data_IF_443562218400
#
_entry.id   IF_443562218400
#
_cell.length_a   1.000
_cell.length_b   1.000
_cell.length_c   1.000
_cell.angle_alpha   90.00
_cell.angle_beta   90.00
_cell.angle_gamma   90.00
#
_symmetry.space_group_name_H-M   'P 1'
#
loop_
_entity.id
_entity.type
_entity.pdbx_description
1 polymer ?
#
# COMPACT_ATOMS: atom_id res chain seq x y z
N UNK A 1 -4.97 -22.27 -3.61
CA UNK A 1 -4.35 -20.61 -4.78
C UNK A 1 -2.50 -20.51 -3.94
N UNK A 2 -1.72 -21.13 -4.99
CA UNK A 2 -0.24 -20.92 -4.35
C UNK A 2 0.13 -20.20 -4.88
N UNK A 3 0.41 -19.24 -3.79
CA UNK A 3 1.53 -18.22 -3.78
C UNK A 3 2.81 -17.93 -3.90
N UNK A 4 3.21 -17.68 -5.13
CA UNK A 4 4.90 -17.60 -5.52
C UNK A 4 5.18 -16.57 -4.19
N UNK A 5 6.25 -17.08 -3.89
CA UNK A 5 7.37 -15.71 -3.30
C UNK A 5 7.83 -14.93 -4.40
N UNK A 6 8.34 -13.67 -3.63
CA UNK A 6 8.76 -12.69 -4.68
C UNK A 6 10.19 -12.40 -4.50
N UNK A 7 10.98 -12.56 -5.44
CA UNK A 7 12.23 -12.36 -4.98
C UNK A 7 13.08 -13.53 -4.94
N UNK A 8 14.41 -13.54 -4.33
CA UNK A 8 15.18 -14.44 -3.85
C UNK A 8 14.41 -15.60 -3.01
N UNK A 9 14.82 -16.72 -3.03
CA UNK A 9 14.37 -17.90 -1.99
C UNK A 9 14.95 -16.83 -0.27
N UNK A 10 13.91 -17.93 0.48
CA UNK A 10 13.97 -17.47 1.93
C UNK A 10 14.74 -18.22 2.42
N UNK A 11 16.31 -17.64 3.21
CA UNK A 11 17.35 -17.96 3.93
C UNK A 11 18.48 -17.67 2.76
N UNK A 12 18.23 -17.34 1.67
CA UNK A 12 19.09 -16.78 0.59
C UNK A 12 20.47 -15.70 2.25
N UNK A 13 21.47 -16.25 1.74
CA UNK A 13 22.18 -14.86 2.28
C UNK A 13 23.42 -14.53 1.23
N UNK A 14 23.88 -13.11 2.03
CA UNK A 14 24.41 -12.05 1.22
C UNK A 14 25.07 -11.12 2.22
N UNK A 15 26.39 -11.12 1.81
CA UNK A 15 27.08 -10.15 2.59
C UNK A 15 27.20 -8.23 2.74
N UNK A 16 26.47 -8.22 1.59
CA UNK A 16 26.40 -7.05 1.67
C UNK A 16 24.62 -6.63 1.00
N UNK A 17 24.01 -5.42 1.60
CA UNK A 17 22.55 -5.28 1.01
C UNK A 17 22.73 -4.65 -0.12
N UNK A 18 21.57 -5.10 -1.24
CA UNK A 18 21.11 -4.35 -2.22
C UNK A 18 21.39 -2.82 -2.34
N UNK A 19 21.86 -1.77 -3.11
CA UNK A 19 21.84 -0.43 -3.01
C UNK A 19 20.30 0.00 -2.75
N UNK A 20 20.10 1.18 -2.10
CA UNK A 20 19.09 1.85 -1.60
C UNK A 20 17.75 0.89 -1.03
N UNK A 21 18.73 0.30 -0.14
CA UNK A 21 17.74 -0.10 0.96
C UNK A 21 17.01 0.37 1.97
N UNK A 22 15.70 0.16 2.74
CA UNK A 22 15.77 1.41 3.39
C UNK A 22 15.68 0.08 5.07
N UNK A 23 15.97 0.87 6.54
CA UNK A 23 15.92 -0.06 7.54
C UNK A 23 14.58 0.34 8.35
N UNK A 24 14.19 -0.47 9.00
CA UNK A 24 12.94 -0.27 9.79
C UNK A 24 13.04 -1.40 11.28
N UNK A 25 12.08 -1.32 12.02
CA UNK A 25 12.76 -1.75 13.20
C UNK A 25 10.71 -2.79 13.32
N UNK A 26 10.68 -4.07 13.69
CA UNK A 26 9.66 -4.92 13.96
C UNK A 26 9.64 -4.97 15.22
N UNK A 27 9.55 -4.09 16.16
CA UNK A 27 9.59 -4.22 18.01
C UNK A 27 11.36 -3.85 17.64
N UNK A 28 12.16 -4.81 18.77
CA UNK A 28 13.63 -4.75 19.03
C UNK A 28 14.36 -5.05 17.84
N UNK A 29 13.54 -5.81 16.77
CA UNK A 29 14.55 -6.40 15.64
C UNK A 29 14.68 -5.65 14.49
N UNK A 30 16.14 -5.45 14.03
CA UNK A 30 15.86 -4.53 13.15
C UNK A 30 15.76 -5.86 11.12
N UNK A 31 15.29 -4.84 10.75
CA UNK A 31 15.12 -6.01 9.57
C UNK A 31 15.57 -4.62 8.00
N UNK A 32 15.85 -5.09 6.94
CA UNK A 32 16.13 -4.23 5.74
C UNK A 32 15.15 -4.49 4.48
N UNK A 33 14.62 -3.89 3.87
CA UNK A 33 13.75 -3.88 2.72
C UNK A 33 14.04 -3.05 1.59
N UNK A 34 14.85 -3.68 0.54
CA UNK A 34 14.92 -3.11 -1.01
C UNK A 34 13.83 -3.95 -1.85
N UNK A 35 13.55 -3.65 -2.54
CA UNK A 35 11.86 -3.42 -3.68
C UNK A 35 11.53 -4.75 -3.63
N UNK A 36 10.62 -4.81 -2.54
CA UNK A 36 9.98 -5.96 -2.12
C UNK A 36 10.34 -7.40 -1.50
N UNK A 37 12.17 -7.00 -1.40
CA UNK A 37 12.82 -7.94 -0.51
C UNK A 37 13.24 -7.60 0.75
N UNK A 38 12.92 -8.50 2.01
CA UNK A 38 12.91 -8.45 3.23
C UNK A 38 14.71 -9.38 3.86
N UNK A 39 15.03 -8.53 4.55
CA UNK A 39 16.27 -8.68 5.17
C UNK A 39 16.66 -8.80 6.67
N UNK A 40 17.37 -9.61 7.25
CA UNK A 40 17.69 -9.44 8.60
C UNK A 40 19.11 -9.80 8.78
N UNK A 41 20.10 -8.58 9.70
CA UNK A 41 21.37 -9.58 9.96
C UNK A 41 21.53 -11.07 10.36
N UNK A 42 22.13 -11.54 9.60
CA UNK A 42 22.55 -12.62 9.75
C UNK A 42 24.05 -13.15 10.52
N UNK A 43 24.18 -13.68 11.67
CA UNK A 43 25.43 -14.17 12.33
C UNK A 43 26.67 -12.68 12.07
N UNK A 44 27.65 -13.28 12.20
CA UNK A 44 28.63 -12.31 12.05
C UNK A 44 29.30 -11.33 10.54
N UNK A 45 28.38 -10.62 10.54
CA UNK A 45 28.17 -9.97 9.17
C UNK A 45 28.24 -9.71 8.37
N UNK A 46 26.96 -10.97 8.28
CA UNK A 46 25.83 -11.14 6.99
C UNK A 46 24.74 -10.81 7.06
N UNK A 47 23.73 -10.80 5.87
CA UNK A 47 22.24 -10.81 5.92
C UNK A 47 21.41 -11.91 5.13
N UNK A 48 20.66 -12.12 5.60
CA UNK A 48 20.05 -13.63 5.21
C UNK A 48 18.24 -12.69 4.86
N UNK A 49 17.47 -13.21 3.75
CA UNK A 49 16.54 -12.94 2.99
C UNK A 49 15.13 -13.45 4.10
N UNK A 50 14.38 -12.81 4.53
CA UNK A 50 13.23 -13.85 5.08
C UNK A 50 11.63 -13.34 4.68
N UNK A 51 10.64 -13.88 5.07
CA UNK A 51 9.52 -13.69 5.06
C UNK A 51 9.66 -12.32 4.80
N UNK A 52 8.46 -11.37 4.68
CA UNK A 52 7.76 -9.93 5.05
C UNK A 52 7.27 -10.69 6.70
N UNK A 53 7.97 -9.79 7.82
CA UNK A 53 7.19 -9.62 9.07
C UNK A 53 5.82 -8.72 8.98
N UNK A 54 5.25 -8.94 9.54
CA UNK A 54 3.63 -8.64 10.07
C UNK A 54 3.60 -7.04 10.39
N UNK A 55 3.54 -6.69 10.08
CA UNK A 55 3.35 -4.81 11.03
C UNK A 55 4.57 -4.05 10.07
N UNK A 56 5.72 -4.93 9.37
CA UNK A 56 6.40 -4.42 8.46
C UNK A 56 6.00 -3.09 8.04
N UNK A 57 6.43 -1.86 8.19
CA UNK A 57 6.13 -0.34 7.25
C UNK A 57 6.97 -0.36 6.60
N UNK A 58 6.83 -0.12 5.16
CA UNK A 58 7.85 0.35 4.07
C UNK A 58 7.05 1.29 3.35
N UNK A 59 8.42 1.96 2.52
CA UNK A 59 7.97 3.82 1.91
C UNK A 59 7.29 3.34 0.45
N UNK A 60 8.08 2.27 -0.21
CA UNK A 60 7.58 2.17 -1.56
C UNK A 60 7.77 0.45 -1.72
N UNK A 61 6.84 0.17 -2.46
CA UNK A 61 7.05 -1.27 -3.30
C UNK A 61 7.12 -1.21 -4.52
N UNK A 62 7.73 -2.79 -4.97
CA UNK A 62 7.91 -2.54 -6.28
C UNK A 62 6.77 -2.09 -7.21
N UNK A 63 7.60 -2.05 -8.66
CA UNK A 63 6.50 -1.44 -9.80
C UNK A 63 5.81 -2.97 -9.91
N UNK A 64 5.91 -4.15 -9.54
CA UNK A 64 5.10 -5.19 -10.14
C UNK A 64 3.78 -5.39 -9.31
N UNK A 65 3.77 -3.85 -7.97
CA UNK A 65 2.77 -4.27 -6.50
C UNK A 65 1.04 -4.10 -7.52
N UNK A 66 0.21 -5.23 -7.17
CA UNK A 66 -1.10 -5.27 -8.13
C UNK A 66 -1.84 -4.96 -6.72
N UNK A 67 -3.02 -3.96 -7.19
CA UNK A 67 -3.99 -3.66 -6.60
C UNK A 67 -5.31 -4.97 -6.49
N UNK A 68 -6.03 -5.29 -5.17
CA UNK A 68 -6.81 -5.67 -5.13
C UNK A 68 -7.70 -5.49 -3.92
N UNK A 69 -8.91 -5.51 -4.25
CA UNK A 69 -10.20 -5.57 -3.37
C UNK A 69 -10.99 -6.84 -2.23
N UNK A 70 -10.84 -6.58 -1.62
CA UNK A 70 -10.98 -8.00 -0.26
C UNK A 70 -12.40 -7.71 0.05
N UNK A 71 -13.01 -8.12 0.47
CA UNK A 71 -14.03 -7.70 1.13
C UNK A 71 -14.45 -6.31 1.79
N UNK A 72 -14.47 -5.18 0.69
CA UNK A 72 -14.58 -3.78 0.45
C UNK A 72 -13.28 -3.23 0.97
N UNK A 73 -12.19 -3.80 1.08
CA UNK A 73 -10.53 -3.16 1.40
C UNK A 73 -10.02 -3.13 0.17
N UNK A 74 -8.65 -2.28 0.12
CA UNK A 74 -8.40 -1.92 -1.04
C UNK A 74 -6.73 -2.78 -0.10
N UNK A 75 -6.11 -3.53 -1.00
CA UNK A 75 -4.59 -4.06 -0.66
C UNK A 75 -3.55 -3.75 -1.46
N UNK A 76 -2.77 -3.77 -1.73
CA UNK A 76 -1.27 -4.08 -2.94
C UNK A 76 -0.73 -5.52 -2.45
N UNK A 77 -0.94 -6.15 -3.50
CA UNK A 77 -0.11 -7.44 -3.30
C UNK A 77 0.93 -7.31 -4.38
N UNK A 78 1.96 -8.20 -3.46
CA UNK A 78 3.52 -8.99 -3.97
C UNK A 78 3.74 -10.03 -3.60
N UNK A 79 3.49 -10.79 -4.88
CA UNK A 79 3.37 -12.25 -4.44
C UNK A 79 2.20 -12.58 -3.26
N UNK A 80 2.34 -13.79 -2.10
CA UNK A 80 1.65 -13.81 -0.93
C UNK A 80 1.57 -12.31 0.15
N UNK A 81 2.14 -11.24 0.25
CA UNK A 81 2.33 -10.37 1.03
C UNK A 81 1.49 -9.64 0.09
N UNK A 82 0.38 -9.47 1.49
CA UNK A 82 -0.83 -8.38 1.46
C UNK A 82 -0.34 -6.48 2.20
N UNK A 83 -0.63 -5.15 1.50
CA UNK A 83 -0.44 -4.41 2.45
C UNK A 83 -1.40 -3.72 1.98
N UNK A 84 -1.59 -2.70 3.17
CA UNK A 84 -2.58 -1.47 3.02
C UNK A 84 -1.80 -0.09 3.10
N UNK A 85 -2.38 0.82 3.06
CA UNK A 85 -1.56 1.93 3.01
C UNK A 85 -1.77 2.50 4.18
N UNK A 86 -0.97 3.27 4.62
CA UNK A 86 -0.52 3.95 5.93
C UNK A 86 -0.66 5.56 5.92
N UNK A 87 -0.86 6.30 6.50
CA UNK A 87 -0.22 7.82 6.46
C UNK A 87 0.35 8.48 7.95
N UNK A 88 1.89 8.64 7.89
CA UNK A 88 2.13 8.99 9.17
C UNK A 88 1.96 10.74 9.48
N UNK A 89 2.32 10.92 10.81
CA UNK A 89 1.61 12.12 11.29
C UNK A 89 2.00 13.19 10.25
N UNK A 90 3.21 13.34 9.61
CA UNK A 90 3.56 14.14 8.44
C UNK A 90 2.91 13.68 7.02
N UNK A 91 2.07 13.48 7.39
CA UNK A 91 1.01 13.07 5.94
C UNK A 91 2.04 12.04 4.74
N UNK A 92 3.43 11.24 5.37
CA UNK A 92 3.79 10.38 4.21
C UNK A 92 2.94 9.29 4.10
N UNK A 93 3.25 8.86 3.01
CA UNK A 93 2.34 7.76 2.51
C UNK A 93 3.65 6.67 3.24
N UNK A 94 3.21 5.35 3.29
CA UNK A 94 3.76 4.43 3.67
C UNK A 94 2.80 3.00 3.34
N UNK A 95 3.42 1.64 3.75
CA UNK A 95 2.87 0.47 3.01
C UNK A 95 2.99 -0.48 4.86
N UNK A 96 1.89 -0.45 5.15
CA UNK A 96 2.22 -1.86 6.53
C UNK A 96 1.94 -3.26 5.52
N UNK A 97 2.30 -4.20 6.07
CA UNK A 97 2.39 -5.81 5.67
C UNK A 97 1.22 -6.11 6.17
N UNK A 98 0.13 -6.51 6.10
CA UNK A 98 -1.30 -6.68 6.97
C UNK A 98 -1.73 -8.70 6.06
N UNK A 99 -0.90 -8.42 5.60
CA UNK A 99 -0.91 -10.32 5.40
C UNK A 99 0.28 -10.98 4.76
N UNK A 100 0.34 -12.26 4.85
CA UNK A 100 1.59 -13.23 4.06
C UNK A 100 0.85 -14.58 3.46
N UNK A 101 1.46 -15.28 3.04
CA UNK A 101 1.21 -16.27 2.17
C UNK A 101 -0.54 -16.62 1.61
N UNK A 102 -0.48 -15.68 1.10
CA UNK A 102 -2.24 -15.41 0.33
C UNK A 102 -3.26 -14.83 1.77
N UNK A 103 -3.09 -14.52 2.61
CA UNK A 103 -3.98 -14.34 4.14
C UNK A 103 -3.90 -13.32 4.51
N UNK A 104 -4.88 -12.90 4.71
CA UNK A 104 -5.36 -11.20 5.28
C UNK A 104 -5.34 -11.33 6.47
N UNK A 105 -5.00 -11.14 7.71
CA UNK A 105 -4.88 -10.84 9.08
C UNK A 105 -5.82 -9.12 9.70
N UNK A 106 -6.57 -8.90 8.69
CA UNK A 106 -7.21 -8.13 9.16
C UNK A 106 -8.13 -7.78 10.91
N UNK A 107 -7.95 -7.15 11.92
CA UNK A 107 -8.88 -7.56 13.19
C UNK A 107 -9.45 -6.30 13.21
N UNK A 108 -9.63 -5.51 11.82
CA UNK A 108 -10.54 -3.81 11.76
C UNK A 108 -11.45 -4.19 10.69
N UNK A 109 -13.10 -3.71 11.31
CA UNK A 109 -14.23 -4.27 10.66
C UNK A 109 -14.23 -2.13 10.27
N UNK A 110 -14.82 -2.44 9.04
CA UNK A 110 -15.87 -1.93 7.92
C UNK A 110 -15.99 -0.62 8.35
N UNK A 111 -16.23 0.54 7.32
CA UNK A 111 -17.19 1.61 7.71
C UNK A 111 -17.99 1.93 6.32
N UNK A 112 -19.40 1.82 6.31
CA UNK A 112 -20.16 1.84 4.97
C UNK A 112 -20.38 3.22 4.57
N UNK A 113 -20.40 3.39 3.15
CA UNK A 113 -20.57 4.63 2.97
C UNK A 113 -21.88 4.15 1.67
N UNK A 114 -22.50 5.01 1.34
CA UNK A 114 -24.08 5.51 0.62
C UNK A 114 -23.82 6.19 -0.17
N UNK A 115 -24.35 6.31 -1.34
CA UNK A 115 -24.09 6.53 -2.64
C UNK A 115 -25.13 7.94 -2.55
N UNK A 116 -24.61 9.16 -3.29
CA UNK A 116 -25.70 10.24 -4.35
C UNK A 116 -25.31 11.07 -5.67
N UNK A 117 -26.18 10.78 -6.73
CA UNK A 117 -25.86 11.38 -8.29
C UNK A 117 -25.83 13.02 -8.30
N UNK A 118 -25.12 12.66 -9.40
CA UNK A 118 -25.13 13.27 -10.55
C UNK A 118 -24.67 15.36 -10.46
N UNK A 119 -24.16 15.72 -11.50
CA UNK A 119 -23.25 16.59 -12.68
C UNK A 119 -22.19 17.95 -11.95
N UNK A 120 -21.42 17.22 -12.73
CA UNK A 120 -20.34 18.30 -13.27
C UNK A 120 -19.69 19.28 -12.25
N UNK A 121 -18.47 19.08 -12.19
CA UNK A 121 -17.86 17.99 -11.21
C UNK A 121 -18.79 17.89 -9.51
N UNK A 122 -19.84 17.70 -9.30
CA UNK A 122 -21.00 17.65 -8.13
C UNK A 122 -19.88 17.11 -6.97
N UNK A 123 -19.92 17.89 -6.06
CA UNK A 123 -19.33 16.78 -4.57
C UNK A 123 -20.09 15.55 -4.69
N UNK A 124 -19.54 14.62 -4.42
CA UNK A 124 -20.06 12.85 -4.26
C UNK A 124 -20.28 12.08 -5.43
N UNK A 125 -19.96 13.00 -6.49
CA UNK A 125 -20.08 12.14 -8.11
C UNK A 125 -19.09 10.95 -8.47
N UNK A 126 -18.86 10.07 -8.59
CA UNK A 126 -17.94 8.78 -8.56
C UNK A 126 -17.90 8.27 -10.34
N UNK A 127 -16.61 8.26 -10.40
CA UNK A 127 -15.77 7.61 -11.73
C UNK A 127 -15.22 6.23 -11.72
N UNK A 128 -15.46 6.09 -12.42
CA UNK A 128 -14.50 4.68 -12.85
C UNK A 128 -12.97 5.21 -13.00
N UNK A 129 -12.34 6.06 -13.86
CA UNK A 129 -11.23 6.62 -14.07
C UNK A 129 -11.02 8.24 -13.40
N UNK A 130 -9.99 8.51 -12.93
CA UNK A 130 -9.36 10.04 -13.14
C UNK A 130 -9.23 10.63 -14.17
N UNK A 131 -9.75 11.93 -14.12
CA UNK A 131 -8.83 12.40 -15.27
C UNK A 131 -7.52 13.00 -15.55
N UNK A 132 -7.41 12.78 -17.02
CA UNK A 132 -5.62 13.02 -16.97
C UNK A 132 -5.04 14.23 -15.88
N UNK A 133 -3.95 13.93 -15.84
CA UNK A 133 -2.72 14.76 -15.33
C UNK A 133 -3.38 14.84 -13.98
N UNK A 134 -4.16 13.97 -13.38
CA UNK A 134 -4.43 14.07 -11.69
C UNK A 134 -3.11 13.78 -11.00
N UNK A 135 -3.01 14.33 -9.57
CA UNK A 135 -1.83 14.03 -9.11
C UNK A 135 -2.08 13.74 -7.79
N UNK A 136 -1.68 12.89 -6.67
CA UNK A 136 -1.82 12.59 -5.41
C UNK A 136 -1.05 13.93 -4.56
N UNK A 137 -2.31 14.19 -3.71
CA UNK A 137 -1.98 14.47 -2.34
C UNK A 137 -2.51 14.00 -0.96
N UNK A 138 -1.70 13.97 -0.26
CA UNK A 138 -2.04 14.16 1.23
C UNK A 138 -2.40 14.98 1.84
N UNK A 139 -3.53 14.73 2.57
CA UNK A 139 -4.14 16.01 3.77
C UNK A 139 -4.66 15.17 4.90
N UNK A 140 -4.37 15.64 5.86
CA UNK A 140 -4.85 14.87 7.28
C UNK A 140 -4.92 13.54 6.90
N UNK A 141 -3.84 13.02 6.61
CA UNK A 141 -3.17 11.60 6.61
C UNK A 141 -4.71 11.03 5.54
N UNK A 142 -5.10 11.42 4.36
CA UNK A 142 -6.01 11.09 3.59
C UNK A 142 -5.44 11.49 2.37
N UNK A 143 -5.38 10.32 1.22
CA UNK A 143 -5.06 10.03 0.49
C UNK A 143 -5.72 11.34 -1.03
N UNK A 144 -6.11 12.34 -1.52
CA UNK A 144 -6.47 12.35 -2.91
C UNK A 144 -6.00 12.50 -3.60
N UNK A 145 -6.51 12.36 -5.22
CA UNK A 145 -6.32 13.17 -6.36
C UNK A 145 -6.75 14.63 -6.61
N UNK A 146 -5.57 15.19 -7.32
CA UNK A 146 -6.15 16.67 -7.36
C UNK A 146 -5.94 16.77 -8.64
N UNK A 147 -6.60 17.10 -9.81
CA UNK A 147 -6.88 17.73 -11.32
C UNK A 147 -6.11 19.20 -11.58
N UNK A 148 -5.44 19.29 -12.35
CA UNK A 148 -4.77 20.82 -12.46
C UNK A 148 -6.24 21.87 -12.10
N UNK A 149 -7.37 21.49 -12.60
CA UNK A 149 -8.24 22.35 -12.37
C UNK A 149 -9.14 22.57 -11.48
N UNK A 150 -8.30 22.22 -10.12
CA UNK A 150 -8.72 22.31 -8.30
C UNK A 150 -9.85 21.04 -8.25
N UNK A 151 -10.13 20.12 -8.52
CA UNK A 151 -11.09 18.88 -8.33
C UNK A 151 -10.63 18.25 -7.44
N UNK A 152 -10.79 17.80 -6.42
CA UNK A 152 -10.21 17.00 -5.47
C UNK A 152 -11.18 15.72 -5.70
N UNK A 153 -10.38 14.25 -5.66
CA UNK A 153 -11.12 13.27 -6.01
C UNK A 153 -10.55 11.95 -4.44
N UNK A 154 -10.86 11.22 -3.66
CA UNK A 154 -10.51 10.17 -3.14
C UNK A 154 -11.00 8.97 -3.61
N UNK A 155 -10.31 8.41 -3.21
CA UNK A 155 -10.56 6.46 -3.45
C UNK A 155 -12.00 6.31 -2.47
N UNK A 156 -13.15 5.92 -2.94
CA UNK A 156 -13.86 4.90 -2.48
C UNK A 156 -14.22 3.39 -3.44
N UNK A 157 -14.62 2.85 -2.32
CA UNK A 157 -14.77 1.24 -2.73
C UNK A 157 -16.32 0.72 -2.47
N UNK A 158 -16.52 0.45 -4.49
CA UNK A 158 -17.74 0.03 -4.33
C UNK A 158 -17.87 -1.31 -4.96
N UNK A 159 -18.66 -2.52 -4.51
CA UNK A 159 -18.34 -3.70 -3.99
C UNK A 159 -16.92 -4.20 -4.43
N UNK A 160 -16.16 -4.68 -5.50
CA UNK A 160 -15.34 -5.28 -5.38
C UNK A 160 -14.18 -4.34 -6.28
N UNK A 161 -14.87 -2.97 -6.83
CA UNK A 161 -14.11 -1.95 -7.76
C UNK A 161 -14.03 -0.46 -6.83
N UNK A 162 -12.48 -0.37 -7.30
CA UNK A 162 -12.36 0.90 -6.53
C UNK A 162 -13.34 2.46 -7.87
N UNK A 163 -13.39 2.96 -7.23
CA UNK A 163 -14.58 4.34 -7.84
C UNK A 163 -13.63 5.94 -7.16
N UNK A 164 -13.56 6.92 -7.88
CA UNK A 164 -12.75 8.28 -7.80
C UNK A 164 -14.19 9.21 -7.30
N UNK A 165 -14.78 9.55 -5.95
CA UNK A 165 -15.41 10.41 -5.75
C UNK A 165 -14.47 11.80 -5.89
N UNK A 166 -15.86 12.70 -5.97
CA UNK A 166 -15.21 14.42 -5.91
C UNK A 166 -15.85 14.79 -4.38
N UNK A 167 -14.86 15.48 -4.03
CA UNK A 167 -14.44 16.06 -2.68
C UNK A 167 -14.85 16.97 -2.05
N UNK A 168 -14.07 18.11 -3.18
CA UNK A 168 -13.99 19.61 -3.12
C UNK A 168 -13.38 19.91 -4.90
N UNK A 169 -14.18 21.20 -5.18
CA UNK A 169 -13.84 21.42 -6.11
C UNK A 169 -13.31 23.60 -5.56
N UNK A 170 -12.27 23.93 -5.91
CA UNK A 170 -11.74 25.38 -5.99
C UNK A 170 -12.02 26.14 -7.16
#
# INVERSE_FOLDING_TARGET
>A
RTYVHYGPSFGFRLHVLPFGYSQFNVGPVPYYYNDGVYYRNYNNGGYEVVAPPLNATVNRLPANATVTVIDGQKYYQVGGTFYQEEFSENNKLSYRVVGTDGVINTDNANEDLNAYDEAIPNLGSRYDELPAESKVQVINQQKYFVTPGGVYYKEVIEGDKIRYEVTAVQ
#
